data_IF_953046985068
#
_entry.id   IF_953046985068
#
_cell.length_a   1.000
_cell.length_b   1.000
_cell.length_c   1.000
_cell.angle_alpha   90.00
_cell.angle_beta   90.00
_cell.angle_gamma   90.00
#
_symmetry.space_group_name_H-M   'P 1'
#
loop_
_entity.id
_entity.type
_entity.pdbx_description
1 polymer ?
#
# COMPACT_ATOMS: atom_id res chain seq x y z
N UNK A 1 -19.40 15.05 -23.02
CA UNK A 1 -19.50 14.10 -22.62
C UNK A 1 -18.64 13.63 -21.44
N UNK A 2 -19.09 13.33 -20.72
CA UNK A 2 -18.11 13.00 -18.98
C UNK A 2 -18.14 11.55 -19.09
N UNK A 3 -16.54 11.36 -18.80
CA UNK A 3 -16.45 9.44 -18.61
C UNK A 3 -16.28 9.79 -17.14
N UNK A 4 -16.86 9.09 -16.39
CA UNK A 4 -16.92 8.41 -15.15
C UNK A 4 -16.09 7.46 -15.38
N UNK A 5 -14.63 7.63 -14.97
CA UNK A 5 -13.62 6.33 -14.80
C UNK A 5 -13.73 6.21 -13.72
N UNK A 6 -14.88 5.16 -13.00
CA UNK A 6 -15.11 4.04 -12.33
C UNK A 6 -13.40 3.21 -12.04
N UNK A 7 -12.69 3.64 -11.42
CA UNK A 7 -11.35 3.79 -10.85
C UNK A 7 -11.87 2.19 -9.81
N UNK A 8 -11.98 0.74 -10.80
CA UNK A 8 -12.36 -0.29 -9.86
C UNK A 8 -11.00 -1.00 -9.17
N UNK A 9 -9.78 -0.41 -9.57
CA UNK A 9 -8.54 -0.88 -8.97
C UNK A 9 -8.57 0.60 -8.19
N UNK A 10 -9.34 1.39 -6.60
CA UNK A 10 -9.44 1.82 -6.21
C UNK A 10 -8.59 1.34 -4.61
N UNK A 11 -7.28 0.73 -4.80
CA UNK A 11 -6.97 0.06 -4.10
C UNK A 11 -5.55 1.07 -3.92
N UNK A 12 -5.51 1.77 -2.97
CA UNK A 12 -4.56 2.50 -2.15
C UNK A 12 -3.16 1.82 -1.69
N UNK A 13 -3.53 0.19 -2.27
CA UNK A 13 -2.49 -1.04 -2.63
C UNK A 13 -1.67 -0.63 -3.41
N UNK A 14 -0.28 -0.75 -3.58
CA UNK A 14 1.07 -0.44 -4.61
C UNK A 14 1.07 -2.59 -4.92
N UNK A 15 1.28 -2.84 -6.56
CA UNK A 15 1.70 -3.97 -6.14
C UNK A 15 3.53 -4.19 -5.22
N UNK A 16 4.38 -3.03 -5.16
CA UNK A 16 5.55 -3.00 -4.50
C UNK A 16 5.36 -1.57 -3.79
N UNK A 17 6.42 -1.90 -2.74
CA UNK A 17 6.98 -0.43 -2.60
C UNK A 17 8.10 -0.27 -2.12
N UNK A 18 8.67 0.66 -1.87
CA UNK A 18 10.20 0.84 -1.63
C UNK A 18 10.66 1.49 -0.04
N UNK A 19 11.20 1.11 0.16
CA UNK A 19 12.06 1.29 1.67
C UNK A 19 12.82 2.49 1.58
N UNK A 20 13.07 3.22 2.19
CA UNK A 20 14.15 4.27 1.68
C UNK A 20 14.49 4.76 3.07
N UNK A 21 15.96 4.41 3.57
CA UNK A 21 16.63 4.70 4.91
C UNK A 21 17.23 5.88 4.63
N UNK A 22 17.30 6.76 5.56
CA UNK A 22 18.28 8.13 4.99
C UNK A 22 18.31 8.80 6.73
N UNK A 23 19.55 8.79 6.75
CA UNK A 23 20.25 9.57 8.09
C UNK A 23 20.42 11.36 7.54
N UNK A 24 19.82 12.14 8.34
CA UNK A 24 20.54 13.32 8.91
C UNK A 24 21.45 13.57 9.56
N UNK A 25 22.50 14.31 8.78
CA UNK A 25 23.52 14.21 9.91
C UNK A 25 24.19 15.82 10.26
N UNK A 26 24.53 16.12 11.41
CA UNK A 26 25.02 17.17 12.12
C UNK A 26 25.58 18.12 11.34
N UNK A 27 25.92 18.15 9.95
CA UNK A 27 25.91 19.17 8.86
C UNK A 27 24.18 19.58 8.33
N UNK A 28 23.37 19.07 8.85
CA UNK A 28 21.80 19.11 8.08
C UNK A 28 21.97 18.60 6.63
N UNK A 29 22.93 17.65 6.58
CA UNK A 29 22.96 17.32 4.97
C UNK A 29 21.91 15.90 5.33
N UNK A 30 21.42 15.56 3.98
CA UNK A 30 21.11 14.05 3.88
C UNK A 30 21.54 12.57 3.28
N UNK A 31 21.60 11.64 3.60
CA UNK A 31 22.50 10.48 3.12
C UNK A 31 21.97 9.34 3.61
N UNK A 32 21.82 8.68 2.65
CA UNK A 32 21.58 7.32 2.36
C UNK A 32 22.12 6.14 3.33
N UNK A 33 21.30 5.59 3.53
CA UNK A 33 22.29 4.61 4.98
C UNK A 33 22.08 2.96 4.04
N UNK A 34 21.09 3.09 3.33
CA UNK A 34 20.82 1.90 2.69
C UNK A 34 20.14 2.18 1.12
N UNK A 35 21.31 0.72 0.23
CA UNK A 35 21.97 -0.39 0.86
C UNK A 35 23.05 -0.31 1.56
N UNK A 36 23.03 -1.75 2.51
CA UNK A 36 23.92 -1.67 3.26
C UNK A 36 25.46 -1.89 2.94
N UNK A 37 26.40 -1.69 3.46
CA UNK A 37 28.05 -1.47 3.29
C UNK A 37 28.73 -2.97 2.53
N UNK A 38 28.05 -4.19 2.94
CA UNK A 38 28.33 -5.84 2.26
C UNK A 38 27.33 -6.14 1.27
N UNK A 39 27.89 -5.59 0.36
CA UNK A 39 27.24 -5.77 -1.03
C UNK A 39 26.08 -5.65 -1.34
N UNK A 40 24.86 -5.56 -2.69
CA UNK A 40 23.81 -5.54 -2.88
C UNK A 40 22.83 -7.04 -2.73
N UNK A 41 22.59 -7.41 -1.80
CA UNK A 41 21.62 -8.75 -1.68
C UNK A 41 20.54 -8.55 -2.22
N UNK A 42 19.68 -9.43 -3.18
CA UNK A 42 18.81 -9.90 -4.28
C UNK A 42 17.91 -11.02 -4.58
N UNK A 43 17.74 -11.43 -3.19
CA UNK A 43 17.48 -12.93 -3.31
C UNK A 43 16.10 -13.02 -4.08
N UNK A 44 15.13 -12.03 -4.02
CA UNK A 44 14.23 -12.35 -5.17
C UNK A 44 13.54 -11.08 -6.05
N UNK A 45 14.74 -11.22 -7.56
CA UNK A 45 14.40 -10.13 -8.57
C UNK A 45 15.70 -9.00 -7.98
N UNK A 46 15.17 -7.73 -8.71
CA UNK A 46 16.46 -6.93 -8.81
C UNK A 46 15.90 -5.95 -7.42
N UNK A 47 15.42 -6.25 -6.23
CA UNK A 47 15.32 -5.72 -5.12
C UNK A 47 16.42 -6.05 -4.10
N UNK A 48 17.39 -5.01 -3.79
CA UNK A 48 17.98 -5.24 -2.33
C UNK A 48 16.87 -5.60 -1.11
N UNK A 49 17.82 -6.19 -0.18
CA UNK A 49 17.04 -6.81 0.89
C UNK A 49 16.52 -5.85 1.82
N UNK A 50 16.52 -4.63 2.41
CA UNK A 50 15.93 -3.74 2.94
C UNK A 50 14.22 -2.99 2.00
N UNK A 51 14.02 -3.58 1.41
CA UNK A 51 13.09 -3.58 0.47
C UNK A 51 11.79 -4.68 0.94
N UNK A 52 12.35 -5.74 1.73
CA UNK A 52 11.22 -6.77 1.86
C UNK A 52 10.84 -6.73 3.28
N UNK A 53 11.17 -5.33 4.06
CA UNK A 53 11.02 -5.28 5.51
C UNK A 53 9.54 -4.12 5.21
N UNK A 54 8.59 -4.25 4.54
CA UNK A 54 7.36 -3.50 4.80
C UNK A 54 6.31 -3.14 6.12
N UNK A 55 7.16 -4.12 7.50
CA UNK A 55 6.60 -3.91 8.13
C UNK A 55 7.65 -3.28 9.52
N UNK A 56 8.92 -2.98 8.72
CA UNK A 56 9.64 -1.94 9.54
C UNK A 56 9.80 -2.86 11.04
N UNK A 57 10.02 -3.91 10.84
CA UNK A 57 10.52 -4.96 11.60
C UNK A 57 12.35 -5.39 11.72
N UNK A 58 13.37 -4.64 10.81
CA UNK A 58 14.20 -5.31 10.53
C UNK A 58 15.18 -3.21 10.34
N UNK A 59 14.04 -2.71 10.14
CA UNK A 59 14.69 -1.03 10.09
C UNK A 59 15.64 -0.47 10.85
N UNK A 60 15.49 -0.89 12.27
CA UNK A 60 16.29 -0.75 13.48
C UNK A 60 17.90 -1.33 13.02
N UNK A 61 17.87 -2.68 12.97
CA UNK A 61 19.02 -3.47 12.82
C UNK A 61 19.83 -2.87 11.49
N UNK A 62 19.76 -2.58 10.27
CA UNK A 62 19.83 -2.06 9.42
C UNK A 62 20.61 -0.90 9.70
N UNK A 63 19.75 0.03 10.10
CA UNK A 63 20.46 1.05 10.49
C UNK A 63 21.72 1.29 11.69
N UNK A 64 21.53 0.49 12.53
CA UNK A 64 23.00 -0.23 13.26
C UNK A 64 23.52 -0.66 12.61
N UNK A 65 23.69 -1.67 11.85
CA UNK A 65 25.07 -2.15 11.47
C UNK A 65 25.66 -1.34 9.98
N UNK A 66 24.62 -0.11 9.48
CA UNK A 66 24.67 0.35 8.57
C UNK A 66 25.97 1.41 9.46
N UNK A 67 25.82 1.78 9.91
CA UNK A 67 26.26 3.08 11.10
C UNK A 67 27.54 2.48 11.68
N UNK A 68 27.51 1.53 12.03
CA UNK A 68 29.10 0.85 12.64
C UNK A 68 29.30 0.37 11.61
N UNK A 69 29.78 0.09 10.20
CA UNK A 69 30.30 0.04 8.93
C UNK A 69 30.17 0.16 8.18
N UNK A 70 30.17 1.80 8.22
CA UNK A 70 30.18 2.80 6.94
C UNK A 70 30.94 3.82 7.76
N UNK A 71 31.94 4.61 7.06
CA UNK A 71 32.08 5.95 7.67
C UNK A 71 31.23 7.31 7.41
N UNK A 72 30.60 6.64 8.49
CA UNK A 72 29.03 7.76 8.03
C UNK A 72 29.69 9.20 9.19
N UNK A 73 29.11 10.43 8.43
CA UNK A 73 28.96 11.45 10.14
C UNK A 73 28.68 10.97 11.15
N UNK A 74 28.79 11.96 12.17
CA UNK A 74 27.39 12.01 13.38
C UNK A 74 26.22 12.17 12.94
N UNK A 75 25.15 10.86 12.94
CA UNK A 75 23.72 11.46 12.24
C UNK A 75 23.02 12.18 13.55
N UNK A 76 22.03 13.26 13.71
CA UNK A 76 21.26 13.66 14.57
C UNK A 76 20.06 12.72 14.68
N UNK A 77 19.60 12.42 13.41
CA UNK A 77 18.57 11.50 13.34
C UNK A 77 18.31 10.27 11.76
N UNK A 78 17.60 9.09 11.81
CA UNK A 78 17.25 8.55 11.19
C UNK A 78 16.12 8.64 10.59
N UNK A 79 15.50 8.38 8.94
CA UNK A 79 14.40 8.85 9.04
C UNK A 79 14.18 7.70 7.62
N UNK A 80 12.84 6.41 8.09
CA UNK A 80 12.56 5.69 7.56
C UNK A 80 11.46 5.89 6.67
N UNK A 81 11.24 6.16 5.15
CA UNK A 81 10.60 6.51 4.23
C UNK A 81 9.75 5.52 3.38
N UNK A 82 9.07 5.47 3.06
CA UNK A 82 8.17 4.12 2.71
C UNK A 82 7.59 5.68 0.77
N UNK A 83 8.14 4.46 -0.24
CA UNK A 83 8.02 4.53 -1.61
C UNK A 83 6.42 4.36 -1.76
N UNK A 84 5.67 4.50 -2.49
CA UNK A 84 4.56 4.10 -2.60
C UNK A 84 3.72 4.64 -4.40
N UNK A 85 3.33 4.00 -4.91
CA UNK A 85 2.67 4.39 -6.59
C UNK A 85 1.90 3.70 -6.67
N UNK A 86 0.53 4.25 -7.44
CA UNK A 86 -0.78 3.59 -7.43
C UNK A 86 -0.28 2.40 -8.10
N UNK A 87 -1.32 1.17 -8.25
CA UNK A 87 -1.57 0.00 -8.48
C UNK A 87 -1.15 -0.12 -10.19
N UNK A 88 -1.92 0.99 -10.32
CA UNK A 88 -2.15 1.07 -12.12
C UNK A 88 -1.14 1.46 -12.47
N UNK A 89 -0.13 2.14 -11.81
CA UNK A 89 0.97 2.54 -12.60
C UNK A 89 2.39 1.89 -12.36
N UNK A 90 2.05 0.91 -11.21
CA UNK A 90 3.27 -0.08 -10.53
C UNK A 90 2.46 -1.01 -11.34
N UNK A 91 3.08 -1.37 -12.73
CA UNK A 91 2.63 -2.68 -13.54
C UNK A 91 4.40 -2.96 -13.57
N UNK A 92 5.12 -4.07 -13.64
CA UNK A 92 6.23 -4.42 -14.66
C UNK A 92 6.27 -3.95 -16.45
N UNK A 93 7.43 -3.51 -16.55
CA UNK A 93 7.38 -2.79 -17.87
C UNK A 93 7.16 -3.75 -19.01
N UNK A 94 7.15 -4.87 -18.88
CA UNK A 94 6.94 -6.02 -19.59
C UNK A 94 5.27 -5.55 -20.05
N UNK A 95 4.81 -5.59 -18.56
CA UNK A 95 3.19 -6.14 -18.64
C UNK A 95 2.59 -4.72 -19.11
N UNK A 96 3.48 -3.54 -18.86
CA UNK A 96 2.77 -1.94 -19.65
C UNK A 96 2.92 -1.86 -20.91
N UNK A 97 3.63 -2.25 -21.08
CA UNK A 97 4.13 -2.52 -23.02
C UNK A 97 3.10 -3.57 -23.58
N UNK A 98 2.46 -4.37 -23.23
CA UNK A 98 1.52 -4.80 -23.54
C UNK A 98 0.06 -4.10 -23.82
N UNK A 99 0.15 -3.39 -23.42
CA UNK A 99 -1.53 -2.78 -22.52
C UNK A 99 -1.38 -1.05 -23.13
N UNK A 100 -0.34 -0.67 -23.08
CA UNK A 100 -0.34 0.71 -23.38
C UNK A 100 1.27 1.48 -24.18
N UNK A 101 1.00 2.52 -25.41
CA UNK A 101 2.01 2.70 -26.38
C UNK A 101 3.08 3.48 -25.83
N UNK A 102 2.39 4.78 -24.92
CA UNK A 102 2.69 5.69 -24.18
C UNK A 102 4.32 5.15 -23.00
N UNK A 103 5.21 5.85 -23.07
CA UNK A 103 5.82 5.07 -21.86
C UNK A 103 5.68 5.33 -20.70
N UNK A 104 5.76 3.80 -19.81
CA UNK A 104 5.54 4.27 -18.22
C UNK A 104 6.12 5.44 -17.76
N UNK A 105 5.12 5.84 -17.43
CA UNK A 105 5.40 7.26 -16.06
C UNK A 105 5.39 6.94 -14.70
N UNK A 106 6.45 7.00 -13.88
CA UNK A 106 6.21 6.63 -12.48
C UNK A 106 5.90 7.78 -12.04
N UNK A 107 4.69 7.77 -10.85
CA UNK A 107 3.90 8.76 -10.19
C UNK A 107 4.27 8.11 -8.37
N UNK A 108 5.25 8.36 -8.01
CA UNK A 108 5.73 8.46 -6.27
C UNK A 108 4.93 9.04 -5.16
N UNK A 109 4.22 8.38 -4.38
CA UNK A 109 4.02 8.77 -3.19
C UNK A 109 4.91 8.64 -1.99
N UNK A 110 4.96 9.46 -1.50
CA UNK A 110 6.12 9.33 0.11
C UNK A 110 5.74 9.64 1.40
N UNK A 111 5.96 8.76 2.49
CA UNK A 111 5.50 8.82 3.86
C UNK A 111 6.00 8.18 4.79
N UNK A 112 6.67 9.16 5.68
CA UNK A 112 7.23 9.20 6.89
C UNK A 112 7.04 7.64 7.50
N UNK A 113 7.56 6.88 7.89
CA UNK A 113 7.05 5.67 8.64
C UNK A 113 7.93 5.43 9.81
N UNK A 114 8.91 5.73 10.02
CA UNK A 114 9.83 6.12 11.18
C UNK A 114 10.68 6.96 11.89
N UNK A 115 10.77 7.34 12.53
CA UNK A 115 12.09 8.06 12.92
C UNK A 115 12.84 7.16 14.25
N UNK A 116 14.26 7.18 13.95
CA UNK A 116 15.50 6.61 14.37
C UNK A 116 16.25 7.86 15.14
N UNK A 117 16.97 7.02 16.05
CA UNK A 117 17.89 7.74 17.19
C UNK A 117 18.77 7.05 16.56
N UNK A 118 20.03 7.27 16.26
CA UNK A 118 21.71 7.02 15.93
C UNK A 118 21.70 5.94 16.60
N UNK A 119 21.16 5.58 17.55
CA UNK A 119 21.71 4.69 17.97
C UNK A 119 20.69 3.22 17.37
N UNK A 120 19.44 3.36 16.48
CA UNK A 120 19.06 2.73 15.70
C UNK A 120 17.71 2.53 16.73
N UNK A 121 17.32 3.25 17.94
CA UNK A 121 16.23 3.33 19.02
C UNK A 121 15.22 3.57 17.91
N UNK A 122 13.91 3.34 17.99
CA UNK A 122 12.57 3.97 17.75
C UNK A 122 12.29 5.16 18.54
N UNK A 123 12.21 6.47 17.89
CA UNK A 123 11.72 7.57 18.91
C UNK A 123 10.33 7.69 18.35
N UNK A 124 9.80 7.88 16.88
CA UNK A 124 8.21 7.54 16.39
C UNK A 124 7.94 6.88 15.01
N UNK A 125 6.83 6.28 15.47
CA UNK A 125 6.60 5.35 14.14
C UNK A 125 5.08 6.18 13.77
N UNK A 126 4.84 6.20 12.45
CA UNK A 126 3.76 6.26 12.38
C UNK A 126 2.80 4.97 10.88
N UNK A 127 1.66 4.98 10.72
CA UNK A 127 1.24 4.70 9.92
C UNK A 127 1.38 4.37 8.49
N UNK A 128 1.55 3.35 7.52
CA UNK A 128 1.61 3.17 6.44
C UNK A 128 1.11 4.26 6.00
N UNK A 129 1.20 3.99 4.74
CA UNK A 129 0.53 4.71 3.20
C UNK A 129 -0.92 4.08 3.29
N UNK A 130 -1.05 3.01 3.02
CA UNK A 130 -2.57 2.30 3.26
C UNK A 130 -3.26 2.66 4.22
N UNK A 131 -2.88 2.47 5.44
CA UNK A 131 -3.39 2.09 6.90
C UNK A 131 -3.78 4.18 7.07
N UNK A 132 -3.01 4.90 6.31
CA UNK A 132 -3.37 6.65 6.84
C UNK A 132 -3.95 6.66 5.63
N UNK A 133 -4.05 6.38 4.27
CA UNK A 133 -5.40 6.77 3.26
C UNK A 133 -6.86 5.98 3.86
N UNK A 134 -6.60 5.07 4.88
CA UNK A 134 -7.53 4.12 5.48
C UNK A 134 -8.23 5.24 6.20
N UNK A 135 -7.52 5.89 7.51
CA UNK A 135 -7.53 7.05 8.35
C UNK A 135 -8.54 8.09 7.83
N UNK A 136 -7.73 8.83 6.37
CA UNK A 136 -7.81 9.87 6.26
C UNK A 136 -9.57 10.14 5.77
N UNK A 137 -10.08 8.81 4.54
CA UNK A 137 -11.21 8.40 4.27
C UNK A 137 -12.30 8.49 5.21
N UNK A 138 -11.94 7.68 6.54
CA UNK A 138 -13.28 7.53 7.63
C UNK A 138 -13.16 8.62 8.56
N UNK A 139 -11.95 10.14 7.96
CA UNK A 139 -12.25 10.84 8.79
C UNK A 139 -12.98 12.16 7.87
N UNK A 140 -12.93 12.15 6.64
CA UNK A 140 -13.71 12.77 5.78
C UNK A 140 -15.07 13.71 6.20
N UNK A 141 -15.66 14.73 6.59
CA UNK A 141 -16.50 14.91 7.26
C UNK A 141 -17.37 14.76 5.71
N UNK A 142 -18.86 14.79 5.73
CA UNK A 142 -20.01 14.54 5.33
C UNK A 142 -19.61 16.15 4.56
N UNK A 143 -19.27 15.85 3.57
CA UNK A 143 -20.22 17.70 2.56
C UNK A 143 -20.79 18.11 3.08
N UNK A 144 -21.29 19.26 3.55
CA UNK A 144 -22.35 20.02 3.47
C UNK A 144 -23.11 19.59 2.10
N UNK A 145 -24.25 19.14 2.41
CA UNK A 145 -25.48 19.64 1.30
C UNK A 145 -25.58 20.01 0.52
N UNK A 146 -25.56 19.96 -0.87
CA UNK A 146 -25.43 20.96 -1.83
C UNK A 146 -26.86 21.82 -1.35
N UNK A 147 -26.61 23.05 -1.60
CA UNK A 147 -27.95 23.62 -1.43
C UNK A 147 -29.25 23.19 -2.70
N UNK A 148 -29.44 22.78 -3.40
CA UNK A 148 -30.17 22.43 -4.30
C UNK A 148 -30.11 20.65 -4.29
N UNK A 149 -29.15 19.88 -3.43
CA UNK A 149 -30.03 18.52 -3.23
C UNK A 149 -31.67 18.02 -3.41
N UNK A 150 -31.92 19.65 -2.86
CA UNK A 150 -33.57 18.39 -3.46
C UNK A 150 -34.50 18.51 -4.67
N UNK A 151 -33.46 18.61 -6.01
CA UNK A 151 -34.41 18.23 -7.02
C UNK A 151 -33.89 17.46 -7.88
N UNK A 152 -32.64 16.48 -7.55
CA UNK A 152 -32.03 15.88 -8.74
C UNK A 152 -32.87 14.87 -8.59
N UNK A 153 -34.43 14.26 -8.98
CA UNK A 153 -34.77 13.26 -8.99
C UNK A 153 -33.96 12.60 -10.08
N UNK A 154 -33.40 11.61 -9.82
CA UNK A 154 -33.22 10.22 -10.93
C UNK A 154 -34.34 9.99 -12.29
N UNK A 155 -33.62 10.36 -13.37
CA UNK A 155 -35.17 10.02 -14.62
C UNK A 155 -35.55 8.81 -14.08
N UNK A 156 -36.72 8.88 -14.55
CA UNK A 156 -37.70 7.58 -14.71
C UNK A 156 -36.74 6.48 -15.54
N UNK A 157 -36.04 6.66 -16.69
CA UNK A 157 -35.64 5.97 -17.14
C UNK A 157 -34.69 5.19 -16.17
N UNK A 158 -33.93 6.03 -15.42
CA UNK A 158 -32.87 5.39 -14.32
C UNK A 158 -33.76 4.51 -13.43
N UNK A 159 -34.38 5.06 -12.75
CA UNK A 159 -35.00 4.37 -11.96
C UNK A 159 -35.44 2.81 -12.15
N UNK A 160 -36.12 2.91 -13.58
CA UNK A 160 -36.68 1.57 -14.05
C UNK A 160 -35.55 0.44 -14.30
N UNK A 161 -34.01 0.46 -14.25
CA UNK A 161 -33.08 0.14 -13.83
C UNK A 161 -32.20 -0.68 -13.14
N UNK A 162 -32.78 0.25 -11.90
CA UNK A 162 -32.35 0.10 -10.47
C UNK A 162 -33.28 -0.89 -9.88
N UNK A 163 -32.82 -2.36 -9.53
CA UNK A 163 -33.41 -3.13 -8.51
C UNK A 163 -33.82 -2.13 -7.76
N UNK A 164 -35.02 -2.58 -6.92
CA UNK A 164 -35.17 -2.19 -5.70
C UNK A 164 -33.97 -3.20 -4.46
N UNK A 165 -33.61 -1.61 -3.81
CA UNK A 165 -32.99 -2.60 -2.34
C UNK A 165 -33.98 -2.96 -1.44
N UNK A 166 -34.46 -4.45 -1.39
CA UNK A 166 -35.80 -4.74 -0.67
C UNK A 166 -34.97 -4.41 1.20
N UNK A 167 -36.05 -3.02 1.46
CA UNK A 167 -36.43 -2.76 2.50
C UNK A 167 -36.43 -3.38 4.04
N UNK A 168 -36.03 -4.80 3.51
CA UNK A 168 -36.53 -5.39 4.78
C UNK A 168 -35.41 -5.80 6.14
N UNK A 169 -33.96 -5.20 5.35
CA UNK A 169 -33.33 -5.83 6.21
C UNK A 169 -32.55 -4.85 7.30
N UNK A 170 -33.89 -4.31 8.01
CA UNK A 170 -33.65 -3.62 9.53
C UNK A 170 -33.13 -4.81 10.27
N UNK A 171 -32.10 -4.56 11.22
CA UNK A 171 -30.82 -5.51 11.59
C UNK A 171 -32.05 -6.68 12.16
N UNK A 172 -31.73 -7.51 11.62
CA UNK A 172 -31.64 -8.96 12.59
C UNK A 172 -30.10 -9.63 12.10
N UNK A 173 -29.67 -9.82 13.22
CA UNK A 173 -28.31 -10.70 13.69
C UNK A 173 -28.85 -11.77 13.38
N UNK A 174 -27.82 -12.60 12.31
CA UNK A 174 -28.31 -14.17 12.06
C UNK A 174 -27.92 -15.13 12.98
N UNK A 175 -28.90 -15.44 13.29
CA UNK A 175 -29.33 -16.80 14.28
C UNK A 175 -27.89 -18.14 13.27
N UNK A 176 -26.67 -18.20 13.95
CA UNK A 176 -26.19 -19.52 13.88
C UNK A 176 -27.05 -21.01 13.26
N UNK A 177 -28.14 -21.40 12.43
CA UNK A 177 -28.79 -22.97 12.21
C UNK A 177 -27.69 -23.26 11.22
N UNK A 178 -27.19 -24.41 12.54
CA UNK A 178 -26.41 -25.63 12.01
C UNK A 178 -27.34 -26.20 10.72
N UNK A 179 -26.68 -25.95 9.70
CA UNK A 179 -27.40 -26.27 8.58
C UNK A 179 -26.58 -26.21 7.33
N UNK A 180 -25.94 -27.79 7.15
CA UNK A 180 -24.57 -27.62 5.96
C UNK A 180 -25.45 -27.31 4.33
N UNK A 181 -24.57 -26.17 4.27
CA UNK A 181 -24.39 -25.54 2.63
C UNK A 181 -22.99 -26.13 1.52
N UNK A 182 -23.59 -26.83 0.64
CA UNK A 182 -22.57 -27.65 -0.31
C UNK A 182 -21.50 -26.53 -0.73
N UNK A 183 -20.11 -26.93 -0.96
CA UNK A 183 -18.97 -25.92 -1.22
C UNK A 183 -19.33 -25.54 -2.66
N UNK A 184 -19.39 -24.42 -3.22
CA UNK A 184 -19.21 -23.94 -4.23
C UNK A 184 -17.64 -24.23 -4.75
N UNK A 185 -16.40 -24.64 -3.88
CA UNK A 185 -14.88 -25.38 -4.60
C UNK A 185 -15.40 -26.48 -4.79
N UNK A 186 -14.32 -27.34 -6.27
CA UNK A 186 -14.42 -28.24 -6.57
C UNK A 186 -13.71 -29.01 -5.71
N UNK A 187 -13.29 -30.20 -5.48
CA UNK A 187 -13.31 -31.00 -3.91
C UNK A 187 -11.26 -31.11 -4.97
N UNK A 188 -10.83 -30.82 -3.80
CA UNK A 188 -9.08 -31.02 -3.82
C UNK A 188 -8.79 -32.29 -4.36
N UNK A 189 -8.15 -33.15 -5.96
CA UNK A 189 -7.39 -34.28 -6.05
C UNK A 189 -6.59 -34.61 -4.96
N UNK A 190 -6.50 -34.94 -4.03
CA UNK A 190 -5.15 -35.27 -3.59
C UNK A 190 -3.75 -36.21 -4.25
N UNK A 191 -3.94 -36.41 -5.51
CA UNK A 191 -2.94 -37.01 -6.36
C UNK A 191 -2.19 -36.06 -7.16
N UNK A 192 -2.12 -34.80 -7.34
CA UNK A 192 -1.29 -34.03 -7.79
C UNK A 192 -0.04 -33.19 -6.63
N UNK A 193 1.04 -33.81 -6.08
CA UNK A 193 2.42 -33.33 -6.40
C UNK A 193 3.16 -33.78 -6.76
N UNK A 194 4.07 -32.88 -7.79
CA UNK A 194 5.71 -32.71 -6.79
C UNK A 194 5.82 -30.90 -6.39
N UNK A 195 6.25 -31.11 -5.42
CA UNK A 195 7.09 -29.89 -5.21
C UNK A 195 8.19 -29.98 -6.16
N UNK A 196 8.83 -28.88 -7.31
CA UNK A 196 9.95 -28.61 -7.53
C UNK A 196 11.53 -28.68 -6.44
N UNK A 197 11.95 -29.36 -6.73
CA UNK A 197 13.49 -29.33 -5.47
C UNK A 197 14.66 -28.14 -6.31
#
# INVERSE_FOLDING_TARGET
MYFVVWDMFCGWSAYATRLHIVGEGEDNKYYQLAPAPWTEFTPYGDLSRHHYDPFLNHSSHIVRNCLAHTRSKPMRRILVIEEYWAKKYNLPESVWARFFDEPQQKYSYFQLRQVLAPNGTTVRRFPSWLSRQSQLAVSAQALAPHPNSGAAGLSSELRATMRPFDDSSSGRTPRLDRGSSPSLFPAADPERAPLAQ
#
